data_IF_757001624240
#
_entry.id   IF_757001624240
#
_cell.length_a   1.000
_cell.length_b   1.000
_cell.length_c   1.000
_cell.angle_alpha   90.00
_cell.angle_beta   90.00
_cell.angle_gamma   90.00
#
_symmetry.space_group_name_H-M   'P 1'
#
loop_
_entity.id
_entity.type
_entity.pdbx_description
1 polymer ?
#
# COMPACT_ATOMS: atom_id res chain seq x y z
N UNK A 1 -12.00 -40.25 90.73
CA UNK A 1 -12.02 -39.08 90.39
C UNK A 1 -11.46 -39.45 88.52
N UNK A 2 -12.22 -39.49 88.17
CA UNK A 2 -11.69 -40.07 86.16
C UNK A 2 -12.60 -39.05 85.53
N UNK A 3 -11.87 -38.47 84.78
CA UNK A 3 -12.58 -37.88 83.55
C UNK A 3 -12.60 -38.66 82.65
N UNK A 4 -14.15 -38.94 82.17
CA UNK A 4 -14.79 -39.23 80.97
C UNK A 4 -14.20 -38.14 79.68
N UNK A 5 -13.21 -38.30 78.75
CA UNK A 5 -12.81 -37.88 77.52
C UNK A 5 -14.37 -37.77 76.89
N UNK A 6 -14.54 -36.66 76.29
CA UNK A 6 -15.72 -36.99 75.07
C UNK A 6 -15.55 -37.37 73.58
N UNK A 7 -14.50 -38.60 73.19
CA UNK A 7 -14.01 -39.48 72.20
C UNK A 7 -14.95 -39.44 71.10
N UNK A 8 -16.08 -39.36 71.42
CA UNK A 8 -16.69 -39.47 69.89
C UNK A 8 -17.32 -38.35 69.12
N UNK A 9 -16.85 -36.94 69.64
CA UNK A 9 -17.63 -35.46 69.19
C UNK A 9 -16.58 -35.33 68.03
N UNK A 10 -14.96 -35.29 67.74
CA UNK A 10 -13.99 -34.67 67.40
C UNK A 10 -14.09 -35.86 66.47
N UNK A 11 -13.84 -37.23 65.99
CA UNK A 11 -13.67 -37.75 65.24
C UNK A 11 -15.08 -37.49 64.01
N UNK A 12 -16.01 -37.57 64.62
CA UNK A 12 -17.62 -37.01 64.11
C UNK A 12 -17.52 -35.61 63.01
N UNK A 13 -16.69 -34.70 63.75
CA UNK A 13 -16.76 -33.53 63.46
C UNK A 13 -15.27 -33.43 62.15
N UNK A 14 -14.25 -33.97 62.18
CA UNK A 14 -13.62 -34.63 61.02
C UNK A 14 -13.88 -35.13 60.01
N UNK A 15 -15.33 -35.96 60.13
CA UNK A 15 -15.90 -36.71 59.52
C UNK A 15 -17.04 -35.99 58.76
N UNK A 16 -17.34 -34.87 59.77
CA UNK A 16 -18.84 -34.18 59.01
C UNK A 16 -17.61 -33.15 57.89
N UNK A 17 -16.32 -32.83 58.24
CA UNK A 17 -15.92 -31.82 57.71
C UNK A 17 -15.19 -32.53 56.33
N UNK A 18 -15.18 -33.44 56.63
CA UNK A 18 -14.73 -34.22 55.04
C UNK A 18 -16.07 -34.39 54.10
N UNK A 19 -16.85 -34.84 54.77
CA UNK A 19 -18.21 -34.86 53.91
C UNK A 19 -18.53 -33.75 53.55
N UNK A 20 -18.63 -32.17 54.34
CA UNK A 20 -18.91 -31.44 53.61
C UNK A 20 -17.45 -30.62 52.09
N UNK A 21 -16.31 -31.16 52.47
CA UNK A 21 -15.14 -30.68 51.54
C UNK A 21 -15.72 -31.60 50.46
N UNK A 22 -15.73 -33.02 50.87
CA UNK A 22 -16.27 -33.73 49.42
C UNK A 22 -17.66 -33.56 48.77
N UNK A 23 -18.52 -32.82 49.16
CA UNK A 23 -20.06 -32.05 49.07
C UNK A 23 -19.78 -31.20 48.21
N UNK A 24 -18.95 -30.39 48.61
CA UNK A 24 -18.07 -28.65 48.09
C UNK A 24 -17.80 -29.03 46.99
N UNK A 25 -16.90 -30.07 46.59
CA UNK A 25 -15.61 -30.67 45.46
C UNK A 25 -16.58 -31.04 44.45
N UNK A 26 -17.65 -32.09 44.57
CA UNK A 26 -18.85 -32.23 44.10
C UNK A 26 -19.77 -31.38 43.20
N UNK A 27 -20.03 -30.24 44.26
CA UNK A 27 -20.64 -28.97 43.37
C UNK A 27 -20.16 -27.95 42.65
N UNK A 28 -18.61 -27.79 42.91
CA UNK A 28 -17.98 -27.25 42.28
C UNK A 28 -17.54 -27.56 41.11
N UNK A 29 -17.29 -29.37 40.60
CA UNK A 29 -17.32 -30.13 39.80
C UNK A 29 -18.30 -29.81 39.16
N UNK A 30 -20.14 -29.63 39.57
CA UNK A 30 -20.93 -29.99 39.14
C UNK A 30 -21.39 -28.25 38.50
N UNK A 31 -20.96 -27.78 39.17
CA UNK A 31 -21.16 -26.33 38.54
C UNK A 31 -19.96 -25.59 37.51
N UNK A 32 -19.23 -26.57 37.95
CA UNK A 32 -17.97 -25.95 36.77
C UNK A 32 -18.34 -26.47 34.93
N UNK A 33 -18.75 -28.03 35.20
CA UNK A 33 -19.50 -28.28 34.43
C UNK A 33 -20.84 -27.53 33.20
N UNK A 34 -21.59 -26.89 34.57
CA UNK A 34 -22.36 -26.52 33.67
C UNK A 34 -22.24 -24.85 33.40
N UNK A 35 -21.43 -24.36 33.73
CA UNK A 35 -20.67 -23.01 33.55
C UNK A 35 -19.86 -22.64 32.32
N UNK A 36 -18.90 -24.42 32.01
CA UNK A 36 -18.05 -24.17 31.00
C UNK A 36 -18.92 -25.04 29.78
N UNK A 37 -20.31 -24.96 29.95
CA UNK A 37 -20.87 -26.01 28.33
C UNK A 37 -20.28 -26.87 27.64
N UNK A 38 -19.49 -27.49 27.64
CA UNK A 38 -18.97 -28.25 26.55
C UNK A 38 -19.69 -28.66 25.70
N UNK A 39 -19.58 -28.63 24.44
CA UNK A 39 -20.56 -28.99 23.47
C UNK A 39 -20.95 -28.55 22.11
N UNK A 40 -21.49 -27.32 22.16
CA UNK A 40 -22.05 -26.57 21.18
C UNK A 40 -20.58 -26.03 20.00
N UNK A 41 -20.07 -27.07 19.72
CA UNK A 41 -19.04 -26.88 18.40
C UNK A 41 -20.01 -26.68 17.09
N UNK A 42 -19.59 -25.77 16.24
CA UNK A 42 -20.06 -25.52 15.31
C UNK A 42 -19.12 -25.61 13.92
N UNK A 43 -19.46 -26.67 12.81
CA UNK A 43 -18.78 -26.66 11.88
C UNK A 43 -18.30 -25.87 11.32
N UNK A 44 -17.60 -24.74 10.72
CA UNK A 44 -16.95 -23.55 9.99
C UNK A 44 -17.22 -24.28 8.88
N UNK A 45 -18.57 -22.94 7.68
CA UNK A 45 -18.79 -23.44 6.21
C UNK A 45 -17.13 -23.10 5.66
N UNK A 46 -17.36 -23.73 4.02
CA UNK A 46 -16.41 -23.22 3.20
C UNK A 46 -17.35 -21.96 2.50
N UNK A 47 -16.32 -20.94 2.47
CA UNK A 47 -16.77 -19.20 2.08
C UNK A 47 -16.00 -18.99 1.10
N UNK A 48 -15.18 -19.32 0.23
CA UNK A 48 -14.23 -18.86 -0.65
C UNK A 48 -15.04 -18.88 -1.92
N UNK A 49 -14.72 -17.82 -2.55
CA UNK A 49 -15.69 -17.40 -3.48
C UNK A 49 -16.88 -16.84 -3.46
N UNK A 50 -17.54 -16.81 -2.39
CA UNK A 50 -18.64 -16.66 -2.14
C UNK A 50 -18.25 -14.68 -1.60
N UNK A 51 -20.05 -13.57 -2.22
CA UNK A 51 -19.28 -12.87 -1.58
C UNK A 51 -19.32 -12.64 0.02
N UNK A 52 -19.09 -11.29 0.58
CA UNK A 52 -18.85 -10.47 1.59
C UNK A 52 -20.28 -10.88 2.13
N UNK A 53 -21.15 -10.57 1.66
CA UNK A 53 -22.68 -10.33 2.07
C UNK A 53 -23.36 -11.70 2.45
N UNK A 54 -23.25 -12.49 1.39
CA UNK A 54 -23.69 -14.28 1.14
C UNK A 54 -23.35 -14.64 2.41
N UNK A 55 -21.93 -14.86 2.18
CA UNK A 55 -20.94 -15.21 3.70
C UNK A 55 -21.20 -14.84 5.03
N UNK A 56 -21.31 -13.61 5.11
CA UNK A 56 -22.57 -13.27 6.13
C UNK A 56 -23.93 -14.04 6.80
N UNK A 57 -24.43 -14.20 5.57
CA UNK A 57 -25.47 -14.68 5.95
C UNK A 57 -25.49 -16.39 6.00
N UNK A 58 -24.81 -16.82 5.64
CA UNK A 58 -24.53 -17.91 5.79
C UNK A 58 -24.05 -18.36 7.22
N UNK A 59 -22.74 -17.48 7.75
CA UNK A 59 -22.00 -17.74 9.18
C UNK A 59 -23.12 -17.24 10.10
N UNK A 60 -23.84 -16.49 9.88
CA UNK A 60 -24.88 -15.82 11.34
C UNK A 60 -25.72 -17.20 11.05
N UNK A 61 -26.21 -17.69 10.42
CA UNK A 61 -27.38 -18.92 10.27
C UNK A 61 -27.05 -19.70 11.08
N UNK A 62 -25.26 -20.18 11.62
CA UNK A 62 -24.56 -20.79 12.08
C UNK A 62 -24.33 -20.46 13.07
N UNK A 63 -24.49 -19.00 13.26
CA UNK A 63 -24.32 -18.30 14.75
C UNK A 63 -22.73 -18.59 15.23
N UNK A 64 -22.07 -17.65 13.93
CA UNK A 64 -20.51 -17.22 14.12
C UNK A 64 -20.81 -16.23 13.30
N UNK A 65 -19.99 -15.18 13.15
CA UNK A 65 -19.34 -13.99 12.63
C UNK A 65 -18.04 -13.76 11.97
N UNK A 66 -18.61 -13.24 10.81
CA UNK A 66 -17.41 -12.74 9.83
C UNK A 66 -16.74 -11.24 9.92
N UNK A 67 -15.04 -11.44 10.25
CA UNK A 67 -14.46 -10.41 10.45
C UNK A 67 -13.48 -10.37 9.36
N UNK A 68 -13.62 -9.41 8.32
CA UNK A 68 -12.88 -8.95 7.28
C UNK A 68 -11.46 -8.62 7.88
N UNK A 69 -10.06 -9.45 7.97
CA UNK A 69 -9.22 -8.82 8.38
C UNK A 69 -8.10 -8.05 7.54
N UNK A 70 -8.25 -8.70 5.97
CA UNK A 70 -7.08 -8.56 4.76
C UNK A 70 -7.90 -8.46 3.95
N UNK A 71 -7.48 -7.27 2.33
CA UNK A 71 -7.79 -7.24 1.31
C UNK A 71 -7.14 -7.41 0.37
N UNK A 72 -7.25 -8.53 -0.68
CA UNK A 72 -5.92 -8.62 -1.83
C UNK A 72 -6.65 -7.89 -2.96
N UNK A 73 -5.85 -6.89 -3.71
CA UNK A 73 -6.26 -6.22 -4.89
C UNK A 73 -5.65 -7.14 -6.41
N UNK A 74 -6.57 -7.15 -7.04
CA UNK A 74 -6.21 -8.19 -8.29
C UNK A 74 -7.27 -7.69 -9.20
N UNK A 75 -6.79 -7.49 -10.85
CA UNK A 75 -8.02 -6.83 -11.75
C UNK A 75 -8.92 -7.54 -12.16
N UNK A 76 -8.42 -8.97 -11.87
CA UNK A 76 -9.40 -10.32 -12.86
C UNK A 76 -9.94 -10.75 -12.34
N UNK A 77 -10.29 -10.57 -10.61
CA UNK A 77 -10.74 -11.12 -9.64
C UNK A 77 -12.09 -10.15 -9.61
N UNK A 78 -13.21 -11.27 -9.10
CA UNK A 78 -14.77 -10.65 -8.80
C UNK A 78 -14.42 -9.87 -7.27
N UNK A 79 -14.76 -8.45 -7.14
CA UNK A 79 -14.51 -7.57 -6.29
C UNK A 79 -15.36 -8.11 -5.02
N UNK A 80 -14.86 -8.03 -3.36
CA UNK A 80 -16.01 -8.49 -2.52
C UNK A 80 -16.08 -9.79 -2.37
N UNK A 81 -15.43 -10.64 -3.08
CA UNK A 81 -15.08 -12.11 -3.05
C UNK A 81 -14.13 -12.80 -2.12
N UNK A 82 -14.77 -13.57 -1.20
CA UNK A 82 -13.72 -14.18 -0.12
C UNK A 82 -12.38 -15.12 -0.99
N UNK A 83 -11.13 -14.89 -0.68
CA UNK A 83 -10.25 -15.32 -0.88
C UNK A 83 -9.47 -16.71 -0.12
N UNK A 84 -9.72 -15.97 1.32
CA UNK A 84 -9.45 -17.14 1.91
C UNK A 84 -9.83 -16.82 3.60
N UNK A 85 -10.19 -17.92 4.64
CA UNK A 85 -10.83 -17.87 5.61
C UNK A 85 -10.20 -18.87 6.86
N UNK A 86 -10.10 -17.79 7.49
CA UNK A 86 -9.94 -18.56 9.17
C UNK A 86 -10.53 -18.44 10.26
N UNK A 87 -10.82 -19.71 10.59
CA UNK A 87 -10.07 -21.12 10.70
C UNK A 87 -10.74 -22.03 9.33
N UNK A 88 -10.26 -22.52 8.90
CA UNK A 88 -10.44 -23.33 7.44
C UNK A 88 -11.51 -24.25 7.60
N UNK A 89 -12.15 -24.39 6.78
CA UNK A 89 -13.62 -25.11 6.44
C UNK A 89 -13.55 -26.52 6.82
N UNK A 90 -14.88 -26.79 7.31
CA UNK A 90 -14.90 -27.50 8.43
C UNK A 90 -13.95 -28.42 9.76
N UNK A 91 -13.64 -26.96 10.29
CA UNK A 91 -13.15 -27.14 11.72
C UNK A 91 -14.18 -26.88 12.70
N UNK A 92 -14.23 -26.96 13.60
CA UNK A 92 -15.22 -27.48 14.91
C UNK A 92 -14.49 -25.62 15.31
N UNK A 93 -15.59 -25.25 16.02
CA UNK A 93 -15.57 -24.23 17.03
C UNK A 93 -16.60 -23.82 17.56
N UNK A 94 -16.14 -22.88 18.89
CA UNK A 94 -17.17 -22.80 19.28
C UNK A 94 -18.24 -22.00 19.15
N UNK A 95 -19.95 -21.51 19.24
CA UNK A 95 -20.55 -21.01 18.97
C UNK A 95 -19.84 -19.07 18.82
N UNK A 96 -20.08 -18.22 18.51
CA UNK A 96 -20.01 -16.56 18.38
C UNK A 96 -18.33 -16.58 17.84
N UNK A 97 -17.45 -17.30 17.59
CA UNK A 97 -16.44 -17.02 17.21
C UNK A 97 -16.01 -16.44 15.65
N UNK A 98 -15.78 -15.59 15.62
CA UNK A 98 -15.24 -14.49 14.61
C UNK A 98 -14.59 -15.46 13.72
N UNK A 99 -14.79 -15.35 12.37
CA UNK A 99 -14.04 -16.36 11.07
C UNK A 99 -13.66 -14.69 10.62
N UNK A 100 -12.23 -14.91 10.47
CA UNK A 100 -11.37 -14.19 9.79
C UNK A 100 -11.22 -14.31 8.45
N UNK A 101 -11.33 -13.59 7.83
CA UNK A 101 -11.22 -13.21 5.89
C UNK A 101 -10.97 -12.68 5.08
N UNK A 102 -10.32 -12.95 3.95
CA UNK A 102 -9.51 -12.13 3.33
C UNK A 102 -9.98 -11.86 2.24
N UNK A 103 -10.49 -10.88 1.68
CA UNK A 103 -11.27 -10.79 0.07
C UNK A 103 -10.59 -10.11 -0.67
N UNK A 104 -11.40 -10.20 -2.06
CA UNK A 104 -10.79 -9.29 -3.28
C UNK A 104 -11.17 -7.59 -2.76
N UNK A 105 -9.75 -6.78 -2.81
CA UNK A 105 -10.38 -5.50 -2.99
C UNK A 105 -10.96 -5.10 -4.18
N UNK A 106 -11.90 -4.06 -3.43
CA UNK A 106 -12.86 -3.25 -4.77
C UNK A 106 -11.70 -2.43 -5.27
N UNK A 107 -10.79 -1.73 -5.49
CA UNK A 107 -9.59 -0.81 -5.50
C UNK A 107 -8.57 -0.77 -5.28
N UNK A 108 -7.92 -0.52 -6.19
CA UNK A 108 -6.17 -0.80 -5.91
C UNK A 108 -6.10 0.09 -4.67
N UNK A 109 -5.00 -0.64 -4.28
CA UNK A 109 -4.73 0.31 -3.05
C UNK A 109 -4.24 1.69 -3.46
N UNK A 110 -4.44 2.81 -2.62
CA UNK A 110 -3.79 4.32 -2.87
C UNK A 110 -2.59 4.44 -2.78
N UNK A 111 -1.69 4.92 -3.15
CA UNK A 111 -0.15 5.22 -3.12
C UNK A 111 -0.38 7.29 -2.79
N UNK A 112 0.27 7.86 -1.87
CA UNK A 112 0.54 8.97 -2.01
C UNK A 112 1.89 9.24 -2.97
N UNK A 113 1.07 10.12 -3.93
CA UNK A 113 2.40 10.54 -5.08
C UNK A 113 3.50 12.45 -4.53
N UNK A 114 4.79 11.89 -3.78
CA UNK A 114 5.02 13.21 -3.23
C UNK A 114 5.47 14.32 -4.36
N UNK A 115 5.35 15.48 -3.72
CA UNK A 115 5.80 16.80 -4.47
C UNK A 115 6.95 16.61 -5.46
N UNK A 116 7.63 16.24 -6.61
CA UNK A 116 8.57 15.85 -7.82
C UNK A 116 9.21 17.16 -8.25
N UNK A 117 8.53 18.61 -7.90
CA UNK A 117 8.77 19.49 -8.66
C UNK A 117 10.14 19.96 -8.17
N UNK A 118 10.92 20.04 -9.53
CA UNK A 118 12.26 20.95 -9.04
C UNK A 118 13.02 19.52 -9.13
N UNK A 119 12.95 18.41 -9.44
CA UNK A 119 13.68 17.03 -8.83
C UNK A 119 14.17 16.69 -10.28
N UNK A 120 15.39 16.38 -10.42
CA UNK A 120 16.03 15.55 -11.48
C UNK A 120 14.55 14.48 -11.80
N UNK A 121 14.72 14.67 -13.60
CA UNK A 121 13.79 13.53 -14.09
C UNK A 121 14.07 11.66 -13.59
N UNK A 122 15.52 11.71 -13.40
CA UNK A 122 16.18 10.66 -13.01
C UNK A 122 15.98 10.17 -11.45
N UNK A 123 15.83 11.25 -10.74
CA UNK A 123 15.40 11.04 -9.09
C UNK A 123 13.81 10.83 -8.77
N UNK A 124 13.11 11.52 -9.85
CA UNK A 124 11.46 11.53 -9.81
C UNK A 124 11.31 9.83 -10.06
N UNK A 125 11.71 9.29 -11.15
CA UNK A 125 11.79 7.68 -11.66
C UNK A 125 11.87 7.27 -10.87
N UNK A 126 13.26 7.30 -10.03
CA UNK A 126 13.50 6.36 -8.76
C UNK A 126 12.89 6.33 -7.90
N UNK A 127 12.34 7.64 -7.28
CA UNK A 127 11.25 7.39 -6.26
C UNK A 127 9.91 7.32 -6.37
N UNK A 128 8.97 7.21 -7.90
CA UNK A 128 8.06 6.93 -8.11
C UNK A 128 7.77 5.30 -8.16
N UNK A 129 9.40 4.50 -9.14
CA UNK A 129 9.34 3.08 -8.70
C UNK A 129 8.97 2.39 -7.24
N UNK A 130 9.78 3.22 -6.51
CA UNK A 130 9.87 2.77 -4.99
C UNK A 130 8.69 2.83 -4.34
N UNK A 131 8.07 3.65 -5.04
CA UNK A 131 6.30 3.46 -4.24
C UNK A 131 5.54 2.94 -5.41
N UNK A 132 5.91 2.18 -6.22
CA UNK A 132 4.89 1.30 -6.48
C UNK A 132 4.55 1.48 -8.21
N UNK A 133 4.83 2.80 -8.44
CA UNK A 133 4.41 3.32 -10.18
C UNK A 133 5.57 2.90 -11.25
N UNK A 134 5.31 1.83 -11.72
CA UNK A 134 6.08 1.45 -12.73
C UNK A 134 6.16 1.77 -14.30
N UNK A 135 5.31 2.43 -14.50
CA UNK A 135 4.52 2.73 -15.96
C UNK A 135 4.68 4.61 -15.44
N UNK A 136 5.40 4.74 -16.15
CA UNK A 136 5.95 6.12 -16.41
C UNK A 136 6.25 6.65 -17.97
N UNK A 137 5.71 7.68 -18.49
CA UNK A 137 5.85 8.01 -19.66
C UNK A 137 6.56 9.92 -19.33
N UNK A 138 7.17 9.95 -20.15
CA UNK A 138 8.66 11.11 -20.59
C UNK A 138 7.32 12.26 -21.31
N UNK A 139 7.58 13.35 -20.93
CA UNK A 139 6.81 14.14 -22.04
C UNK A 139 7.70 15.61 -21.65
N UNK A 140 9.13 15.67 -22.51
CA UNK A 140 9.75 16.90 -22.59
C UNK A 140 9.00 18.27 -23.68
N UNK A 141 9.24 19.39 -22.72
CA UNK A 141 8.64 21.00 -22.84
C UNK A 141 9.67 22.09 -22.71
N UNK A 142 9.54 22.84 -23.99
CA UNK A 142 10.43 24.03 -23.71
C UNK A 142 10.53 24.45 -22.49
N UNK A 143 11.21 25.23 -21.70
CA UNK A 143 11.91 25.20 -20.38
C UNK A 143 13.09 25.70 -19.83
N UNK A 144 13.06 26.65 -18.67
CA UNK A 144 14.33 27.49 -18.59
C UNK A 144 15.65 26.32 -18.48
N UNK A 145 15.11 25.10 -17.41
CA UNK A 145 16.37 24.46 -17.03
C UNK A 145 15.84 23.19 -17.66
N UNK A 146 16.87 22.41 -18.22
CA UNK A 146 17.14 21.39 -18.62
C UNK A 146 16.78 20.17 -17.91
N UNK A 147 16.36 18.87 -18.05
CA UNK A 147 16.25 17.86 -17.17
C UNK A 147 15.70 18.04 -15.72
N UNK A 148 14.95 18.97 -15.63
CA UNK A 148 14.18 19.28 -14.46
C UNK A 148 13.12 18.88 -14.40
N UNK A 149 11.89 18.64 -13.41
CA UNK A 149 10.73 17.96 -13.47
C UNK A 149 10.08 19.04 -13.31
N UNK A 150 8.91 19.55 -13.99
CA UNK A 150 7.90 20.50 -14.05
C UNK A 150 6.32 20.32 -13.26
N UNK A 151 6.11 18.76 -13.48
CA UNK A 151 5.06 18.29 -13.22
C UNK A 151 4.91 16.81 -13.16
N UNK A 152 4.23 16.37 -12.67
CA UNK A 152 3.39 14.90 -12.50
C UNK A 152 2.03 14.76 -12.84
N UNK A 153 1.61 14.48 -14.01
CA UNK A 153 0.51 13.98 -14.66
C UNK A 153 -0.46 12.65 -14.25
N UNK A 154 -1.46 12.39 -13.71
CA UNK A 154 -2.43 11.48 -14.45
C UNK A 154 -3.49 11.36 -14.84
N UNK A 155 -3.87 10.73 -15.80
CA UNK A 155 -5.49 10.93 -16.83
C UNK A 155 -5.45 12.15 -16.92
N UNK A 156 -4.34 13.03 -17.62
CA UNK A 156 -4.41 14.14 -17.94
C UNK A 156 -4.20 15.65 -17.23
N UNK A 157 -4.14 15.26 -15.64
CA UNK A 157 -4.46 16.28 -14.60
C UNK A 157 -3.23 16.73 -14.22
N UNK A 158 -2.43 17.46 -13.59
CA UNK A 158 -1.27 17.94 -13.11
C UNK A 158 -1.62 17.54 -11.69
N UNK A 159 -0.70 16.56 -10.74
CA UNK A 159 -1.02 16.25 -9.50
C UNK A 159 -0.62 17.27 -8.78
N UNK A 160 -1.02 17.27 -7.39
CA UNK A 160 -0.77 18.42 -6.50
C UNK A 160 0.16 17.24 -5.50
N UNK A 161 0.92 17.81 -4.53
CA UNK A 161 2.05 17.04 -3.77
C UNK A 161 0.70 16.25 -2.62
N UNK A 162 2.08 15.08 -2.11
CA UNK A 162 0.79 13.84 -1.58
C UNK A 162 -0.42 13.58 -2.13
N UNK A 163 -1.20 14.06 -3.39
CA UNK A 163 -2.31 13.33 -3.89
C UNK A 163 -2.26 11.63 -3.92
N UNK A 164 -3.66 11.31 -3.46
CA UNK A 164 -3.44 10.16 -3.70
C UNK A 164 -3.80 9.02 -5.01
N UNK A 165 -2.85 8.38 -5.39
CA UNK A 165 -3.03 7.92 -6.79
C UNK A 165 -3.39 6.25 -7.10
N UNK A 166 -3.94 5.67 -7.29
CA UNK A 166 -3.82 4.28 -7.77
C UNK A 166 -2.29 3.66 -7.88
N UNK A 167 -2.07 2.97 -6.58
CA UNK A 167 -0.47 1.70 -6.93
C UNK A 167 -0.47 1.28 -8.76
N UNK A 168 0.12 1.63 -8.97
CA UNK A 168 0.82 1.03 -10.53
C UNK A 168 -0.24 1.29 -11.90
N UNK A 169 -1.08 2.70 -11.19
CA UNK A 169 -1.36 3.24 -12.53
C UNK A 169 -0.40 3.94 -13.63
N UNK A 170 -0.28 4.46 -14.72
CA UNK A 170 0.51 5.07 -15.83
C UNK A 170 0.68 6.37 -15.14
N UNK A 171 1.46 6.80 -14.79
CA UNK A 171 2.20 8.83 -14.70
C UNK A 171 2.66 9.21 -15.90
N UNK A 172 2.72 10.68 -16.30
CA UNK A 172 3.06 11.31 -17.21
C UNK A 172 3.93 12.41 -16.36
N UNK A 173 5.39 12.32 -16.69
CA UNK A 173 6.11 12.90 -15.92
C UNK A 173 6.43 14.38 -17.33
N UNK A 174 6.06 14.82 -16.74
CA UNK A 174 7.16 16.58 -17.71
C UNK A 174 8.20 16.82 -16.96
N UNK A 175 8.95 17.02 -17.87
CA UNK A 175 10.34 17.52 -18.02
C UNK A 175 10.69 18.88 -18.74
N UNK A 176 11.62 19.52 -18.44
CA UNK A 176 12.06 20.69 -19.09
C UNK A 176 13.17 20.35 -19.91
N UNK A 177 12.91 20.83 -21.35
CA UNK A 177 14.15 20.26 -22.23
C UNK A 177 15.26 21.16 -22.63
N UNK A 178 15.12 22.23 -21.32
CA UNK A 178 15.98 23.59 -21.37
C UNK A 178 15.56 24.44 -22.65
N UNK A 179 15.89 25.69 -23.38
CA UNK A 179 15.62 26.55 -24.11
C UNK A 179 17.30 26.80 -24.99
N UNK A 180 16.68 26.17 -25.87
CA UNK A 180 18.45 26.45 -27.56
C UNK A 180 18.13 27.88 -27.18
N UNK A 181 19.36 28.45 -26.79
CA UNK A 181 19.69 29.61 -26.70
C UNK A 181 20.37 30.23 -28.38
N UNK A 182 18.95 30.30 -29.25
CA UNK A 182 19.22 30.69 -30.96
C UNK A 182 19.20 32.22 -30.92
N UNK A 183 18.95 32.99 -29.89
CA UNK A 183 19.30 34.02 -29.01
C UNK A 183 20.19 34.82 -28.72
N UNK A 184 21.51 34.31 -28.81
CA UNK A 184 22.52 35.22 -28.38
C UNK A 184 22.90 35.74 -29.89
N UNK A 185 22.48 35.85 -30.63
CA UNK A 185 23.08 36.78 -31.82
C UNK A 185 23.85 37.76 -31.19
N UNK A 186 24.64 37.59 -30.91
CA UNK A 186 25.50 38.74 -30.65
C UNK A 186 25.35 39.69 -31.97
N UNK A 187 24.83 40.57 -32.26
CA UNK A 187 24.97 41.87 -32.83
C UNK A 187 26.64 42.23 -32.54
N UNK A 188 27.89 41.78 -33.45
CA UNK A 188 28.61 42.54 -33.69
C UNK A 188 28.54 43.63 -34.21
N UNK A 189 27.97 44.58 -33.35
CA UNK A 189 28.07 45.75 -33.75
C UNK A 189 29.08 46.75 -33.91
N UNK A 190 29.90 46.56 -34.82
CA UNK A 190 31.16 46.88 -35.01
C UNK A 190 31.78 48.68 -34.59
N UNK A 191 31.68 48.89 -33.55
CA UNK A 191 32.35 50.43 -32.98
C UNK A 191 33.46 50.98 -34.19
N UNK A 192 32.89 51.03 -35.10
CA UNK A 192 33.96 52.02 -36.00
C UNK A 192 34.58 53.40 -35.47
N UNK A 193 35.39 53.42 -35.03
CA UNK A 193 35.79 54.41 -34.59
C UNK A 193 35.81 55.58 -35.56
N UNK A 194 35.72 57.07 -35.46
CA UNK A 194 35.01 58.14 -36.34
C UNK A 194 36.88 58.44 -36.65
N UNK A 195 37.37 57.77 -37.97
CA UNK A 195 38.63 57.94 -38.76
C UNK A 195 39.02 56.92 -39.82
N UNK A 196 38.56 55.96 -39.75
CA UNK A 196 38.35 55.28 -40.94
C UNK A 196 37.37 55.27 -42.17
N UNK A 197 38.07 55.91 -43.37
CA UNK A 197 37.54 56.34 -44.80
C UNK A 197 38.06 54.89 -45.51
N UNK A 198 37.07 53.45 -45.11
CA UNK A 198 37.59 52.18 -46.15
C UNK A 198 36.22 51.87 -46.57
N UNK A 199 36.30 51.79 -47.81
CA UNK A 199 34.78 51.27 -48.74
C UNK A 199 34.58 49.72 -48.19
N UNK A 200 32.95 50.10 -48.04
CA UNK A 200 31.92 49.16 -48.15
C UNK A 200 31.98 47.57 -49.03
N UNK A 201 32.50 46.54 -48.94
CA UNK A 201 32.62 45.63 -49.33
C UNK A 201 30.70 44.87 -49.64
N UNK A 202 30.88 45.11 -50.48
CA UNK A 202 29.24 44.42 -50.80
C UNK A 202 28.95 42.59 -50.51
N UNK A 203 28.37 42.67 -49.98
CA UNK A 203 27.88 42.01 -49.01
C UNK A 203 26.78 40.70 -49.67
N UNK A 204 27.44 40.38 -50.90
CA UNK A 204 26.42 39.38 -51.76
C UNK A 204 26.97 38.13 -52.77
N UNK A 205 28.00 37.16 -51.59
CA UNK A 205 28.70 36.61 -51.67
C UNK A 205 28.30 35.06 -50.75
N UNK A 206 27.43 34.62 -51.55
CA UNK A 206 27.64 33.24 -50.68
C UNK A 206 28.60 32.19 -50.42
N UNK A 207 29.35 32.38 -49.32
CA UNK A 207 30.47 31.53 -49.33
C UNK A 207 30.08 30.02 -49.00
N UNK A 208 30.53 29.07 -49.94
CA UNK A 208 29.95 27.61 -50.04
C UNK A 208 30.79 27.26 -48.42
N UNK A 209 30.47 26.74 -47.07
CA UNK A 209 30.81 26.27 -46.07
C UNK A 209 31.93 25.00 -46.67
N UNK A 210 32.92 24.83 -46.31
CA UNK A 210 33.86 24.01 -46.26
C UNK A 210 33.67 23.13 -45.00
N UNK A 211 33.80 21.62 -45.63
CA UNK A 211 33.88 20.78 -44.79
C UNK A 211 34.66 20.88 -43.77
N UNK A 212 35.17 21.02 -42.62
CA UNK A 212 36.31 20.72 -41.21
C UNK A 212 36.93 19.52 -41.71
N UNK A 213 37.75 18.81 -42.15
CA UNK A 213 38.51 17.52 -41.56
C UNK A 213 38.90 17.36 -40.33
N UNK A 214 38.31 16.01 -39.67
CA UNK A 214 38.55 15.45 -38.54
C UNK A 214 39.98 15.21 -38.34
N UNK A 215 41.23 15.49 -37.92
CA UNK A 215 42.08 15.11 -38.03
C UNK A 215 42.07 13.37 -36.72
N UNK A 216 41.97 12.60 -37.43
CA UNK A 216 42.66 11.38 -36.82
C UNK A 216 43.76 10.86 -36.38
N UNK A 217 44.37 11.69 -35.28
CA UNK A 217 45.71 11.68 -35.29
C UNK A 217 45.33 11.44 -33.49
N UNK A 218 44.78 10.54 -33.13
CA UNK A 218 44.37 9.92 -31.51
C UNK A 218 43.86 8.53 -31.73
N UNK A 219 44.14 7.91 -32.49
CA UNK A 219 44.01 6.61 -32.19
C UNK A 219 45.57 6.15 -32.05
#
# INVERSE_FOLDING_TARGET
TSKKFPGNNILLNVVAIGVVAILLFVLTLLFLNVYTRHGQNVVVPQLQGFQEEEAEAILKSKGLDIQVVDSIYKKDAVPGSIIDQTPKPNNKVKEGRDIYVTIYARNPQQVSVPGLVDFSARQAIALLNSIGFTQIAIEEIPAQYSGLVISVEYRGKKLIPDEQIPAGSPLKLVVGSGMSEDSLSINREIVVSPGVTGTIPDSSRNVPVKPSNMDESFF
#
